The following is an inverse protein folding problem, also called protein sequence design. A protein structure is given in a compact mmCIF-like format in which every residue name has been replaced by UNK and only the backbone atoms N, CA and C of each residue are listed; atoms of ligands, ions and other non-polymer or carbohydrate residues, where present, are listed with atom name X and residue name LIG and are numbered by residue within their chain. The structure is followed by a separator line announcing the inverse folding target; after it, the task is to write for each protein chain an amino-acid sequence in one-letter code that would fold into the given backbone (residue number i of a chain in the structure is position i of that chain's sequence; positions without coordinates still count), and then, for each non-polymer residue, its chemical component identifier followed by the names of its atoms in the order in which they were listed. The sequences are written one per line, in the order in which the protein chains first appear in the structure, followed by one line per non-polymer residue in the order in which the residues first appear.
data_IF_721953182747
#
_entry.id   IF_721953182747
#
_cell.length_a   1.000
_cell.length_b   1.000
_cell.length_c   1.000
_cell.angle_alpha   90.00
_cell.angle_beta   90.00
_cell.angle_gamma   90.00
#
_symmetry.space_group_name_H-M   'P 1'
#
loop_
_entity.id
_entity.type
_entity.pdbx_description
1 polymer ?
#
# COMPACT_ATOMS: atom_id res chain seq x y z
N UNK A 1 24.85 -5.40 -27.82
CA UNK A 1 24.05 -4.35 -28.49
C UNK A 1 24.88 -2.67 -28.75
N UNK A 2 24.69 -2.01 -29.76
CA UNK A 2 25.31 -0.61 -30.04
C UNK A 2 24.39 0.48 -29.93
N UNK A 3 24.77 1.28 -29.63
CA UNK A 3 24.17 2.44 -29.48
C UNK A 3 23.43 3.27 -30.45
N UNK A 4 22.30 3.48 -30.30
CA UNK A 4 21.90 4.00 -31.83
C UNK A 4 22.14 5.49 -32.18
N UNK A 5 22.97 6.43 -30.79
CA UNK A 5 23.42 7.82 -30.95
C UNK A 5 22.12 8.68 -30.88
N UNK A 6 20.21 8.01 -30.71
CA UNK A 6 19.27 9.00 -30.27
C UNK A 6 19.22 8.71 -28.63
N UNK A 7 18.38 9.81 -28.02
CA UNK A 7 18.30 9.48 -26.65
C UNK A 7 17.02 10.18 -26.61
N UNK A 8 16.63 9.77 -25.04
CA UNK A 8 15.41 10.65 -24.40
C UNK A 8 14.98 9.65 -23.54
N UNK A 9 14.28 10.64 -22.43
CA UNK A 9 13.86 10.24 -20.97
C UNK A 9 12.73 9.62 -20.94
N UNK A 10 12.63 8.62 -20.22
CA UNK A 10 11.23 7.79 -19.89
C UNK A 10 11.06 8.15 -18.36
N UNK A 11 10.06 8.30 -17.92
CA UNK A 11 9.37 8.38 -16.20
C UNK A 11 9.40 6.46 -15.94
N UNK A 12 9.86 6.71 -14.44
CA UNK A 12 10.28 5.41 -13.89
C UNK A 12 9.98 5.83 -12.39
N UNK A 13 9.35 4.45 -11.92
CA UNK A 13 9.09 4.57 -10.60
C UNK A 13 10.24 3.38 -10.04
N UNK A 14 10.69 3.72 -8.63
CA UNK A 14 11.39 2.41 -8.01
C UNK A 14 10.71 2.40 -6.47
N UNK A 15 10.54 1.51 -6.09
CA UNK A 15 10.06 1.36 -4.99
C UNK A 15 11.31 0.12 -3.67
N UNK A 16 11.27 1.16 -2.72
CA UNK A 16 11.94 0.32 -1.97
C UNK A 16 11.23 0.13 -0.44
N UNK A 17 11.93 -1.24 -0.13
CA UNK A 17 10.78 -1.54 1.85
C UNK A 17 11.73 -0.40 2.81
N UNK A 18 10.89 -0.10 3.36
CA UNK A 18 11.28 0.84 4.92
C UNK A 18 11.37 -0.35 5.69
N UNK A 19 12.42 -0.78 5.91
CA UNK A 19 13.01 -1.54 6.95
C UNK A 19 13.65 -1.24 8.19
N UNK A 20 13.80 0.15 8.38
CA UNK A 20 14.59 0.35 9.48
C UNK A 20 13.56 2.36 10.12
N UNK A 21 13.46 2.57 11.13
CA UNK A 21 13.05 3.70 11.83
C UNK A 21 11.74 3.00 12.60
N UNK A 22 11.93 2.18 13.29
CA UNK A 22 11.15 1.52 13.60
C UNK A 22 10.69 2.51 14.99
N UNK A 23 9.38 2.88 15.22
CA UNK A 23 8.71 3.43 15.98
C UNK A 23 8.65 2.58 17.32
N UNK A 24 8.46 3.48 18.87
CA UNK A 24 8.00 2.89 20.07
C UNK A 24 6.71 2.26 19.81
N UNK A 25 6.27 1.19 20.81
CA UNK A 25 4.73 0.96 20.56
C UNK A 25 3.84 1.99 20.33
N UNK A 26 4.01 2.58 21.50
CA UNK A 26 2.92 3.77 21.52
C UNK A 26 2.72 4.57 20.31
N UNK A 27 3.39 4.65 19.70
CA UNK A 27 3.33 5.43 18.16
C UNK A 27 3.10 4.09 17.02
N UNK A 28 2.66 2.83 17.17
CA UNK A 28 2.38 1.81 16.15
C UNK A 28 1.05 2.28 15.79
N UNK A 29 0.35 2.10 14.55
CA UNK A 29 -0.66 2.55 14.04
C UNK A 29 -2.01 1.35 14.74
N UNK A 30 -2.70 2.13 14.70
CA UNK A 30 -3.95 1.57 15.62
C UNK A 30 -5.08 1.14 14.56
N UNK A 31 -6.31 0.76 14.74
CA UNK A 31 -7.15 0.35 13.69
C UNK A 31 -7.86 0.88 13.06
N UNK A 32 -8.13 2.59 13.69
CA UNK A 32 -8.53 3.72 12.76
C UNK A 32 -7.53 4.63 11.96
N UNK A 33 -6.34 4.29 11.87
CA UNK A 33 -4.96 4.70 10.90
C UNK A 33 -5.99 3.91 9.82
N UNK A 34 -5.99 2.89 9.49
CA UNK A 34 -6.18 1.92 8.38
C UNK A 34 -7.57 2.11 8.02
N UNK A 35 -8.86 2.23 9.43
CA UNK A 35 -10.04 1.93 9.08
C UNK A 35 -11.48 3.21 9.47
N UNK A 36 -10.62 4.46 9.18
CA UNK A 36 -11.29 5.33 9.29
C UNK A 36 -11.36 6.18 7.78
N UNK A 37 -12.84 6.64 7.72
CA UNK A 37 -13.18 7.21 6.17
C UNK A 37 -11.89 7.86 5.15
N UNK A 38 -10.93 8.13 5.99
CA UNK A 38 -9.76 8.90 5.49
C UNK A 38 -8.28 8.19 5.77
N UNK A 39 -8.81 7.00 5.95
CA UNK A 39 -7.43 5.87 6.42
C UNK A 39 -6.04 5.75 5.38
N UNK A 40 -5.24 5.10 6.04
CA UNK A 40 -3.71 5.11 5.17
C UNK A 40 -4.04 4.10 3.83
N UNK A 41 -5.09 3.40 3.73
CA UNK A 41 -5.01 2.25 2.76
C UNK A 41 -6.04 2.25 1.88
N UNK A 42 -5.52 2.25 0.54
CA UNK A 42 -6.32 2.21 -0.98
C UNK A 42 -6.50 0.58 -0.82
N UNK A 43 -7.87 0.48 -0.26
CA UNK A 43 -8.48 -0.87 -0.64
C UNK A 43 -8.77 -1.20 -2.26
N UNK A 44 -8.91 -0.40 -2.85
CA UNK A 44 -9.52 -0.63 -3.89
C UNK A 44 -8.22 -1.16 -5.18
N UNK A 45 -6.93 -0.23 -4.94
CA UNK A 45 -5.59 -0.27 -5.67
C UNK A 45 -5.27 -2.05 -4.90
N UNK A 46 -5.35 -1.81 -3.87
CA UNK A 46 -5.03 -3.39 -2.93
C UNK A 46 -5.92 -4.34 -3.53
N UNK A 47 -6.82 -4.56 -4.12
CA UNK A 47 -7.64 -5.85 -4.74
C UNK A 47 -8.90 -5.63 -4.13
N UNK A 48 -9.03 -4.86 -2.51
CA UNK A 48 -10.17 -5.75 -2.06
C UNK A 48 -11.51 -4.45 -2.64
N UNK A 49 -12.59 -5.54 -2.28
CA UNK A 49 -13.92 -4.87 -2.46
C UNK A 49 -14.43 -3.51 -1.43
N UNK A 50 -13.61 -3.11 -0.81
CA UNK A 50 -13.85 -2.06 0.21
C UNK A 50 -12.93 -2.48 1.28
N UNK A 51 -13.01 -1.52 2.07
CA UNK A 51 -12.85 -1.63 3.59
C UNK A 51 -13.32 -3.26 4.56
N UNK A 52 -11.93 -4.21 4.48
CA UNK A 52 -11.65 -5.29 5.28
C UNK A 52 -13.16 -5.60 6.41
N UNK A 53 -12.90 -3.92 7.34
CA UNK A 53 -13.68 -4.23 8.34
C UNK A 53 -14.91 -4.83 8.65
N UNK A 54 -15.48 -3.80 7.44
CA UNK A 54 -16.92 -3.97 7.08
C UNK A 54 -17.82 -4.89 6.22
N UNK A 55 -16.98 -6.03 6.00
CA UNK A 55 -17.64 -7.37 5.40
C UNK A 55 -16.80 -8.65 5.89
N UNK A 56 -15.70 -8.23 6.60
CA UNK A 56 -14.89 -9.62 7.05
C UNK A 56 -14.39 -10.69 6.21
N UNK A 57 -13.35 -11.10 6.65
CA UNK A 57 -13.09 -12.73 6.22
C UNK A 57 -14.36 -13.93 7.49
N UNK A 58 -15.00 -13.37 8.08
CA UNK A 58 -15.84 -13.77 9.41
C UNK A 58 -16.42 -15.28 8.68
N UNK A 59 -16.99 -14.08 7.96
CA UNK A 59 -18.57 -14.61 7.48
C UNK A 59 -19.04 -15.25 6.30
N UNK A 60 -17.74 -15.53 5.48
CA UNK A 60 -17.80 -15.89 4.31
C UNK A 60 -17.45 -17.45 4.09
N UNK A 61 -19.57 -18.29 4.49
CA UNK A 61 -19.36 -19.74 4.15
C UNK A 61 -18.98 -19.68 3.08
N UNK A 62 -17.59 -21.17 3.32
CA UNK A 62 -16.95 -21.30 2.12
C UNK A 62 -17.75 -22.65 1.36
#
# INVERSE_FOLDING_TARGET
LEFSGEYGFAETWMYWPTTHMVQPKENALQCEDCHADNGLMDWEALGYPGDPIEWGGRNVQQ
#
